data_IF_043603209092
#
_entry.id   IF_043603209092
#
_cell.length_a   1.000
_cell.length_b   1.000
_cell.length_c   1.000
_cell.angle_alpha   90.00
_cell.angle_beta   90.00
_cell.angle_gamma   90.00
#
_symmetry.space_group_name_H-M   'P 1'
#
loop_
_entity.id
_entity.type
_entity.pdbx_description
1 polymer ?
#
# COMPACT_ATOMS: atom_id res chain seq x y z
N UNK A 1 5.93 -3.35 17.29
CA UNK A 1 6.99 -3.82 16.26
C UNK A 1 6.83 -3.25 15.34
N UNK A 2 7.03 -2.27 14.51
CA UNK A 2 6.87 -1.61 13.29
C UNK A 2 7.50 -3.11 12.21
N UNK A 3 6.18 -4.03 12.11
CA UNK A 3 6.88 -4.83 10.50
C UNK A 3 7.17 -4.36 9.59
N UNK A 4 8.39 -3.79 9.20
CA UNK A 4 9.14 -3.42 8.08
C UNK A 4 8.26 -4.31 6.71
N UNK A 5 7.40 -3.61 5.54
CA UNK A 5 7.28 -4.20 4.46
C UNK A 5 8.34 -4.66 3.86
N UNK A 6 8.12 -5.63 2.74
CA UNK A 6 8.77 -6.22 1.55
C UNK A 6 8.29 -5.46 0.35
N UNK A 7 9.03 -5.84 -0.52
CA UNK A 7 8.33 -4.74 -1.83
C UNK A 7 7.02 -5.89 -2.50
N UNK A 8 7.18 -7.73 -2.38
CA UNK A 8 6.34 -8.40 -2.50
C UNK A 8 4.87 -8.36 -0.91
N UNK A 9 5.55 -7.91 -0.22
CA UNK A 9 4.59 -7.47 0.84
C UNK A 9 3.65 -6.45 0.56
N UNK A 10 4.13 -5.25 -0.17
CA UNK A 10 3.72 -3.92 -0.93
C UNK A 10 2.79 -4.41 -2.39
N UNK A 11 3.29 -4.92 -3.09
CA UNK A 11 3.16 -5.80 -4.45
C UNK A 11 1.56 -6.66 -4.08
N UNK A 12 1.55 -7.49 -2.83
CA UNK A 12 0.07 -7.95 -2.37
C UNK A 12 -0.70 -7.03 -1.86
N UNK A 13 -0.39 -6.02 -1.25
CA UNK A 13 -1.55 -4.86 -0.67
C UNK A 13 -1.84 -3.82 -1.65
N UNK A 14 -0.94 -3.49 -2.66
CA UNK A 14 -1.54 -2.97 -3.63
C UNK A 14 -2.48 -3.80 -5.04
N UNK A 15 -2.69 -5.17 -5.19
CA UNK A 15 -3.54 -5.90 -5.37
C UNK A 15 -4.66 -5.54 -5.05
N UNK A 16 -4.84 -5.56 -4.01
CA UNK A 16 -5.99 -5.81 -3.14
C UNK A 16 -6.36 -4.44 -3.37
N UNK A 17 -5.68 -3.28 -3.15
CA UNK A 17 -6.31 -1.78 -3.53
C UNK A 17 -6.96 -1.61 -4.81
N UNK A 18 -6.06 -2.10 -5.94
CA UNK A 18 -6.10 -2.09 -7.01
C UNK A 18 -7.73 -2.95 -7.49
N UNK A 19 -8.03 -4.07 -7.12
CA UNK A 19 -8.99 -4.74 -7.02
C UNK A 19 -10.22 -3.91 -5.94
N UNK A 20 -9.97 -3.13 -4.66
CA UNK A 20 -11.02 -3.01 -3.68
C UNK A 20 -12.14 -1.85 -4.42
N UNK A 21 -11.22 -1.23 -5.23
CA UNK A 21 -12.40 0.33 -6.11
C UNK A 21 -12.73 1.46 -4.99
N UNK A 22 -11.84 1.51 -3.70
CA UNK A 22 -11.64 1.63 -2.82
C UNK A 22 -10.71 3.29 -3.24
N UNK A 23 -11.04 4.38 -1.96
CA UNK A 23 -10.15 5.34 -2.16
C UNK A 23 -8.81 5.23 -1.62
N UNK A 24 -7.61 5.80 -1.75
CA UNK A 24 -6.54 5.24 -1.21
C UNK A 24 -7.04 5.51 0.52
N UNK A 25 -7.41 6.66 1.02
CA UNK A 25 -7.90 6.89 2.09
C UNK A 25 -8.94 5.93 3.03
N UNK A 26 -9.78 5.30 2.29
CA UNK A 26 -10.64 4.08 2.67
C UNK A 26 -10.47 3.02 2.78
N UNK A 27 -9.27 3.10 1.81
CA UNK A 27 -8.79 1.38 1.74
C UNK A 27 -7.49 1.51 2.91
N UNK A 28 -7.10 2.31 2.95
CA UNK A 28 -5.96 2.13 4.32
C UNK A 28 -6.73 2.35 5.27
N UNK A 29 -7.53 2.95 5.73
CA UNK A 29 -8.32 2.86 7.19
C UNK A 29 -8.92 1.75 7.14
N UNK A 30 -9.66 0.75 6.42
CA UNK A 30 -10.04 -0.56 6.37
C UNK A 30 -9.14 -1.31 6.64
N UNK A 31 -7.78 -1.40 5.91
CA UNK A 31 -6.72 -2.27 6.66
C UNK A 31 -5.55 -1.81 7.61
N UNK A 32 -5.95 -0.48 8.55
CA UNK A 32 -5.21 0.02 9.25
C UNK A 32 -3.59 0.51 8.74
N UNK A 33 -4.16 1.09 7.61
CA UNK A 33 -2.39 1.32 6.78
C UNK A 33 -2.42 2.33 7.60
N UNK A 34 -1.16 3.15 7.62
CA UNK A 34 -1.06 4.81 7.40
C UNK A 34 -0.88 5.25 5.92
N UNK A 35 -2.12 6.48 5.29
CA UNK A 35 -1.50 6.86 4.22
C UNK A 35 -0.01 6.76 3.63
N UNK A 36 0.40 7.86 4.58
CA UNK A 36 1.50 8.27 4.46
C UNK A 36 2.50 7.06 3.86
N UNK A 37 2.55 5.91 4.58
CA UNK A 37 3.09 4.23 4.03
C UNK A 37 3.28 4.22 2.81
N UNK A 38 1.28 4.05 2.71
CA UNK A 38 1.15 3.79 1.50
C UNK A 38 1.68 4.03 0.27
N UNK A 39 1.82 5.80 0.29
CA UNK A 39 2.29 6.96 -0.71
C UNK A 39 3.68 6.45 -0.53
N UNK A 40 4.50 6.10 0.34
CA UNK A 40 5.79 6.08 -0.01
C UNK A 40 6.42 4.67 -0.48
N UNK A 41 5.53 3.76 -0.64
CA UNK A 41 5.80 2.23 -1.11
C UNK A 41 5.16 2.31 -2.34
N UNK A 42 4.43 3.38 -2.52
CA UNK A 42 3.98 3.39 -4.04
C UNK A 42 5.00 4.28 -4.78
N UNK A 43 5.26 5.38 -4.62
CA UNK A 43 6.53 5.40 -4.95
C UNK A 43 7.61 4.88 -5.31
N UNK A 44 8.19 4.06 -4.74
CA UNK A 44 8.85 3.14 -4.77
C UNK A 44 8.89 1.89 -5.85
N UNK A 45 7.28 1.29 -5.61
CA UNK A 45 6.56 0.89 -7.02
C UNK A 45 6.91 1.23 -8.02
N UNK A 46 6.55 2.38 -8.25
CA UNK A 46 6.51 3.67 -9.58
C UNK A 46 8.24 3.66 -10.50
N UNK A 47 9.38 3.23 -9.17
CA UNK A 47 10.75 4.14 -9.73
C UNK A 47 11.56 2.26 -9.99
N UNK A 48 11.05 1.26 -9.60
CA UNK A 48 11.36 0.14 -10.40
C UNK A 48 10.44 -0.20 -11.59
N UNK A 49 9.88 0.24 -12.06
CA UNK A 49 9.20 0.69 -13.67
C UNK A 49 10.02 1.02 -14.09
#
# INVERSE_FOLDING_TARGET
MSHQWTMEDFESIYSRFKSSGLSVMDFCSNECIRPKRFYEWRSKLLRKG
#
